data_IF_973463283352
#
_entry.id   IF_973463283352
#
_cell.length_a   1.000
_cell.length_b   1.000
_cell.length_c   1.000
_cell.angle_alpha   90.00
_cell.angle_beta   90.00
_cell.angle_gamma   90.00
#
_symmetry.space_group_name_H-M   'P 1'
#
loop_
_entity.id
_entity.type
_entity.pdbx_description
1 polymer ?
#
# COMPACT_ATOMS: atom_id res chain seq x y z
N UNK A 1 -21.05 38.68 2.08
CA UNK A 1 -19.72 38.71 1.16
C UNK A 1 -18.17 38.61 2.15
N UNK A 2 -17.90 37.45 2.78
CA UNK A 2 -17.10 38.15 3.58
C UNK A 2 -15.60 37.42 2.39
N UNK A 3 -14.69 38.09 2.51
CA UNK A 3 -13.35 37.38 2.06
C UNK A 3 -12.76 36.85 2.83
N UNK A 4 -12.77 35.16 2.70
CA UNK A 4 -11.60 34.47 3.22
C UNK A 4 -10.41 34.72 2.72
N UNK A 5 -9.89 35.97 3.15
CA UNK A 5 -7.89 35.97 3.17
C UNK A 5 -7.30 35.30 4.06
N UNK A 6 -7.26 34.09 4.61
CA UNK A 6 -6.50 33.11 4.93
C UNK A 6 -5.77 32.21 4.26
N UNK A 7 -4.85 32.27 3.28
CA UNK A 7 -3.88 31.46 3.05
C UNK A 7 -2.96 30.68 4.69
N UNK A 8 -3.67 29.72 5.03
CA UNK A 8 -3.36 29.27 5.95
C UNK A 8 -2.20 28.27 5.31
N UNK A 9 -1.17 27.82 5.99
CA UNK A 9 0.31 27.12 5.33
C UNK A 9 -0.28 26.13 4.60
N UNK A 10 -0.39 25.18 3.76
CA UNK A 10 -0.69 23.62 3.79
C UNK A 10 0.84 23.01 3.15
N UNK A 11 0.53 21.37 4.17
CA UNK A 11 1.19 20.45 3.75
C UNK A 11 0.57 19.50 2.51
N UNK A 12 1.27 19.43 1.82
CA UNK A 12 0.85 18.31 0.42
C UNK A 12 1.92 16.76 0.39
N UNK A 13 1.37 15.95 0.32
CA UNK A 13 1.81 14.87 0.20
C UNK A 13 1.30 13.92 -1.03
N UNK A 14 2.25 13.08 -1.33
CA UNK A 14 2.08 12.26 -2.62
C UNK A 14 2.66 11.07 -2.35
N UNK A 15 1.52 9.79 -2.00
CA UNK A 15 2.35 8.71 -2.26
C UNK A 15 2.10 7.69 -3.63
N UNK A 16 2.96 6.90 -4.29
CA UNK A 16 2.78 6.50 -5.63
C UNK A 16 2.98 4.93 -5.29
N UNK A 17 1.58 4.66 -4.99
CA UNK A 17 1.57 3.12 -4.76
C UNK A 17 1.35 2.08 -5.89
N UNK A 18 1.90 0.62 -5.63
CA UNK A 18 2.12 0.19 -7.08
C UNK A 18 0.33 0.67 -7.34
N UNK A 19 -0.71 0.70 -7.40
CA UNK A 19 -2.46 0.48 -7.47
C UNK A 19 -2.99 1.94 -8.08
N UNK A 20 -1.94 2.80 -6.98
CA UNK A 20 -2.81 4.18 -6.93
C UNK A 20 -2.13 5.48 -7.05
N UNK A 21 -1.96 6.44 -6.75
CA UNK A 21 -1.82 7.65 -6.98
C UNK A 21 -2.53 8.33 -5.31
N UNK A 22 -2.50 8.53 -4.46
CA UNK A 22 -2.57 9.16 -2.96
C UNK A 22 -2.00 10.42 -3.39
N UNK A 23 -2.96 11.79 -2.86
CA UNK A 23 -2.68 12.82 -2.61
C UNK A 23 -3.46 13.36 -0.99
N UNK A 24 -2.56 13.64 -0.31
CA UNK A 24 -2.87 14.09 1.01
C UNK A 24 -3.06 15.94 1.23
N UNK A 25 -3.94 16.63 1.93
CA UNK A 25 -3.41 17.97 2.19
C UNK A 25 -3.88 17.74 3.41
N UNK A 26 -3.05 18.98 4.76
CA UNK A 26 -3.01 18.75 5.87
C UNK A 26 -2.91 20.16 5.96
N UNK A 27 -3.69 20.49 6.74
CA UNK A 27 -3.45 22.34 7.89
C UNK A 27 -1.82 22.38 7.92
N UNK A 28 -1.32 23.19 7.71
CA UNK A 28 -0.15 23.93 8.21
C UNK A 28 -0.57 24.13 9.95
N UNK A 29 -1.71 25.01 10.12
CA UNK A 29 -1.98 26.08 11.11
C UNK A 29 -2.72 25.27 11.94
N UNK A 30 -2.57 24.37 12.72
CA UNK A 30 -2.91 23.82 14.41
C UNK A 30 -2.32 23.16 15.00
N UNK A 31 -1.86 23.48 16.01
CA UNK A 31 -1.18 22.27 16.99
C UNK A 31 -1.31 20.57 16.30
N UNK A 32 -0.47 20.05 17.49
CA UNK A 32 -0.65 18.52 16.50
C UNK A 32 -2.00 17.98 16.02
N UNK A 33 -2.42 18.59 15.32
CA UNK A 33 -3.75 17.95 14.82
C UNK A 33 -3.28 17.73 13.60
N UNK A 34 -2.51 16.00 13.51
CA UNK A 34 -2.35 15.17 12.00
C UNK A 34 -3.32 14.98 11.12
N UNK A 35 -4.75 15.74 11.19
CA UNK A 35 -5.72 15.50 10.44
C UNK A 35 -6.00 16.21 8.98
N UNK A 36 -6.12 14.70 8.12
CA UNK A 36 -6.04 15.34 6.51
C UNK A 36 -7.40 16.06 6.21
N UNK A 37 -7.35 17.26 5.80
CA UNK A 37 -8.33 18.31 5.23
C UNK A 37 -8.98 17.39 4.25
N UNK A 38 -7.88 17.27 2.99
CA UNK A 38 -8.58 16.46 2.04
C UNK A 38 -7.40 15.51 1.22
N UNK A 39 -8.31 14.17 0.81
CA UNK A 39 -7.60 13.08 0.71
C UNK A 39 -8.44 12.89 -1.19
N UNK A 40 -7.41 12.64 -2.16
CA UNK A 40 -7.70 11.91 -3.49
C UNK A 40 -6.83 10.97 -3.63
N UNK A 41 -7.66 9.91 -4.46
CA UNK A 41 -7.07 8.63 -4.88
C UNK A 41 -7.59 8.18 -5.91
N UNK A 42 -6.32 7.95 -7.26
CA UNK A 42 -6.12 7.82 -8.23
C UNK A 42 -5.85 6.66 -8.59
N UNK A 43 -6.95 5.72 -9.22
CA UNK A 43 -6.22 4.58 -9.81
C UNK A 43 -5.26 4.71 -10.59
N UNK A 44 -4.32 3.46 -10.71
CA UNK A 44 -3.26 3.62 -11.95
C UNK A 44 -2.86 2.01 -12.41
N UNK A 45 -1.93 2.49 -13.39
CA UNK A 45 -1.51 0.67 -14.11
C UNK A 45 -0.24 0.46 -13.73
N UNK A 46 0.42 1.13 -12.87
CA UNK A 46 1.99 1.15 -12.40
C UNK A 46 2.14 -0.08 -12.42
N UNK A 47 1.66 -1.01 -11.18
CA UNK A 47 2.19 -2.59 -10.85
C UNK A 47 2.24 -3.18 -12.15
N UNK A 48 1.21 -3.14 -12.33
CA UNK A 48 0.89 -3.89 -13.97
C UNK A 48 1.69 -4.04 -14.72
N UNK A 49 2.39 -2.70 -15.06
CA UNK A 49 3.40 -2.92 -15.69
C UNK A 49 4.59 -3.11 -15.42
N UNK A 50 5.03 -2.82 -14.15
CA UNK A 50 6.32 -3.04 -13.74
C UNK A 50 6.31 -4.32 -13.69
N UNK A 51 5.31 -5.23 -12.79
CA UNK A 51 5.62 -6.40 -12.36
C UNK A 51 5.01 -7.58 -13.43
N UNK A 52 4.55 -7.04 -14.44
CA UNK A 52 4.58 -7.85 -15.81
C UNK A 52 5.41 -7.48 -17.07
N UNK A 53 6.42 -6.70 -16.83
CA UNK A 53 7.35 -5.83 -18.12
C UNK A 53 8.66 -5.42 -17.48
N UNK A 54 8.44 -5.41 -16.33
CA UNK A 54 9.89 -4.83 -15.46
C UNK A 54 10.10 -3.25 -15.92
N UNK A 55 8.87 -2.96 -16.25
CA UNK A 55 9.22 -1.20 -16.68
C UNK A 55 8.23 -0.55 -16.46
N UNK A 56 7.63 0.98 -16.30
CA UNK A 56 7.02 1.32 -16.59
C UNK A 56 6.18 1.90 -18.63
N UNK A 57 5.26 2.28 -18.93
CA UNK A 57 4.91 2.04 -20.40
C UNK A 57 5.01 3.69 -20.41
N UNK A 58 5.24 4.10 -21.80
CA UNK A 58 4.90 5.51 -21.91
C UNK A 58 3.33 6.17 -21.38
N UNK A 59 2.54 4.98 -21.96
CA UNK A 59 1.26 5.59 -21.78
C UNK A 59 1.02 5.53 -20.23
N UNK A 60 1.04 4.76 -19.34
CA UNK A 60 0.84 5.03 -17.88
C UNK A 60 1.74 6.09 -17.68
N UNK A 61 2.71 6.81 -17.72
CA UNK A 61 3.51 7.82 -17.94
C UNK A 61 2.69 8.97 -17.91
N UNK A 62 2.54 9.08 -19.06
CA UNK A 62 1.69 10.14 -19.76
C UNK A 62 0.40 10.37 -19.25
N UNK A 63 -0.29 9.15 -18.69
CA UNK A 63 -1.69 9.23 -17.85
C UNK A 63 -1.39 9.57 -16.55
N UNK A 64 -0.27 8.82 -15.54
CA UNK A 64 0.37 9.89 -14.81
C UNK A 64 0.44 11.32 -14.50
N UNK A 65 0.78 11.98 -15.48
CA UNK A 65 1.40 13.36 -15.34
C UNK A 65 0.25 13.50 -15.99
N UNK A 66 -0.97 13.56 -16.68
CA UNK A 66 -2.20 13.95 -16.86
C UNK A 66 -3.08 14.11 -16.03
N UNK A 67 -3.14 13.15 -14.74
CA UNK A 67 -3.46 12.89 -13.65
C UNK A 67 -3.15 13.86 -12.98
N UNK A 68 -1.77 14.05 -12.18
CA UNK A 68 -1.07 14.98 -11.44
C UNK A 68 -1.43 16.52 -12.01
N UNK A 69 -1.64 16.72 -13.55
CA UNK A 69 -1.94 18.34 -13.58
C UNK A 69 -3.15 18.62 -13.00
N UNK A 70 -4.31 17.57 -13.83
CA UNK A 70 -5.84 17.82 -13.35
C UNK A 70 -5.97 18.03 -11.71
N UNK A 71 -4.67 17.18 -10.88
CA UNK A 71 -4.49 17.17 -9.18
C UNK A 71 -4.23 18.60 -9.08
N UNK A 72 -2.99 19.19 -9.29
CA UNK A 72 -2.82 20.12 -9.41
C UNK A 72 -3.58 21.64 -9.46
N UNK A 73 -4.66 21.56 -10.71
CA UNK A 73 -5.60 22.42 -10.50
C UNK A 73 -6.78 22.45 -9.92
N UNK A 74 -7.27 20.87 -9.20
CA UNK A 74 -8.41 20.82 -8.34
C UNK A 74 -7.50 21.06 -7.15
N UNK A 75 -6.35 21.50 -7.06
CA UNK A 75 -5.75 21.82 -5.78
C UNK A 75 -5.10 23.43 -5.66
N UNK A 76 -5.95 24.01 -5.67
CA UNK A 76 -4.81 25.41 -6.77
C UNK A 76 -4.62 25.66 -4.89
N UNK A 77 -3.24 26.55 -5.40
CA UNK A 77 -2.43 26.92 -4.20
C UNK A 77 -1.46 26.43 -3.63
N UNK A 78 -1.39 24.71 -4.42
CA UNK A 78 -0.35 23.65 -3.88
C UNK A 78 0.99 23.85 -5.28
N UNK A 79 2.13 24.50 -4.78
CA UNK A 79 2.97 24.23 -5.67
C UNK A 79 3.67 22.69 -5.37
N UNK A 80 3.79 22.30 -6.62
CA UNK A 80 4.61 20.59 -6.24
C UNK A 80 5.89 20.77 -6.02
N UNK A 81 6.61 21.38 -6.14
CA UNK A 81 7.66 21.87 -5.50
C UNK A 81 7.82 21.82 -3.84
N UNK A 82 6.82 22.07 -3.52
CA UNK A 82 7.03 21.89 -1.92
C UNK A 82 6.04 20.69 -1.39
N UNK A 83 5.93 19.81 -2.77
CA UNK A 83 4.80 18.51 -1.97
C UNK A 83 5.93 17.68 -1.87
N UNK A 84 5.90 16.87 -0.59
CA UNK A 84 6.62 15.58 -0.24
C UNK A 84 5.69 14.61 -0.90
N UNK A 85 6.78 13.94 -1.82
CA UNK A 85 5.95 12.77 -2.18
C UNK A 85 6.72 11.17 -2.39
N UNK A 86 6.46 10.25 -2.46
CA UNK A 86 7.50 8.67 -2.11
C UNK A 86 6.77 8.05 -3.07
N UNK A 87 7.48 6.90 -3.59
CA UNK A 87 7.14 6.00 -4.66
C UNK A 87 7.74 4.79 -3.93
N UNK A 88 7.01 3.97 -3.84
CA UNK A 88 6.78 2.49 -3.12
C UNK A 88 7.35 1.27 -4.02
N UNK A 89 7.29 -0.15 -3.88
CA UNK A 89 7.58 -1.11 -4.50
C UNK A 89 7.73 -0.70 -5.57
N UNK A 90 6.65 -0.29 -6.49
CA UNK A 90 6.51 -0.54 -8.01
C UNK A 90 7.71 0.27 -8.64
N UNK A 91 7.70 1.56 -8.17
CA UNK A 91 9.05 2.83 -9.00
C UNK A 91 10.16 1.88 -8.24
N UNK A 92 10.56 1.42 -6.96
CA UNK A 92 11.47 0.97 -6.76
C UNK A 92 12.35 -0.12 -7.45
N UNK A 93 11.54 -1.06 -8.09
CA UNK A 93 11.51 -1.66 -8.82
C UNK A 93 11.59 -1.92 -10.52
N UNK A 94 11.23 -0.92 -10.96
CA UNK A 94 11.08 -0.52 -12.20
C UNK A 94 12.43 -0.02 -12.95
N UNK A 95 13.04 -0.42 -13.82
CA UNK A 95 14.68 -0.06 -14.67
C UNK A 95 14.23 1.20 -15.28
N UNK A 96 12.93 1.93 -15.66
CA UNK A 96 12.87 3.25 -15.83
C UNK A 96 12.50 4.18 -15.35
N UNK A 97 12.66 3.65 -13.68
CA UNK A 97 11.98 4.64 -12.78
C UNK A 97 12.87 6.16 -12.82
N UNK A 98 14.30 6.35 -12.67
CA UNK A 98 14.92 7.09 -12.88
C UNK A 98 14.55 8.47 -14.32
N UNK A 99 13.84 7.64 -15.55
CA UNK A 99 13.29 8.61 -16.88
C UNK A 99 12.22 9.03 -16.25
N UNK A 100 11.36 8.35 -15.70
CA UNK A 100 10.13 8.75 -15.03
C UNK A 100 10.40 9.86 -13.92
N UNK A 101 10.97 9.84 -13.12
CA UNK A 101 11.58 10.80 -11.81
C UNK A 101 11.91 12.23 -12.76
N UNK A 102 12.51 12.16 -14.08
CA UNK A 102 13.11 13.32 -14.62
C UNK A 102 11.66 14.16 -15.10
N UNK A 103 11.00 13.67 -15.50
CA UNK A 103 9.73 13.44 -16.68
C UNK A 103 8.87 14.76 -15.50
N UNK A 104 8.65 13.63 -14.37
CA UNK A 104 7.64 14.40 -13.56
C UNK A 104 8.29 15.58 -13.00
N UNK A 105 9.82 15.75 -13.07
CA UNK A 105 10.27 17.09 -12.21
C UNK A 105 10.33 17.78 -13.61
N UNK A 106 10.93 17.62 -14.34
CA UNK A 106 10.72 19.02 -15.66
C UNK A 106 9.71 19.42 -15.90
N UNK A 107 8.37 18.46 -15.90
CA UNK A 107 6.90 18.85 -16.65
C UNK A 107 6.02 19.27 -15.45
N UNK A 108 6.13 18.61 -14.00
CA UNK A 108 5.62 19.32 -13.11
C UNK A 108 6.60 20.28 -11.96
N UNK A 109 7.74 19.95 -12.12
CA UNK A 109 8.68 20.52 -10.55
C UNK A 109 8.40 18.96 -9.74
N UNK A 110 7.77 18.34 -9.74
CA UNK A 110 7.37 17.27 -8.88
C UNK A 110 8.63 16.55 -8.54
N UNK A 111 9.48 16.18 -7.16
CA UNK A 111 10.38 15.33 -7.31
C UNK A 111 9.85 13.94 -6.09
N UNK A 112 10.00 12.90 -6.44
CA UNK A 112 9.67 11.74 -5.74
C UNK A 112 11.18 11.29 -5.20
N UNK A 113 10.90 10.63 -4.23
CA UNK A 113 11.78 10.17 -3.16
C UNK A 113 11.20 8.62 -3.20
N UNK A 114 12.11 7.69 -3.83
CA UNK A 114 11.69 6.04 -3.92
C UNK A 114 12.54 5.48 -2.56
N UNK A 115 11.11 5.11 -1.57
CA UNK A 115 11.59 4.77 -0.31
C UNK A 115 11.96 3.07 -0.10
N UNK A 116 12.88 2.64 0.48
CA UNK A 116 12.71 0.84 0.70
C UNK A 116 11.91 0.72 1.40
N UNK A 117 11.76 -0.82 1.25
CA UNK A 117 10.74 -1.52 2.23
C UNK A 117 10.72 -1.30 3.40
N UNK A 118 11.82 -1.11 4.16
CA UNK A 118 12.41 -1.09 5.35
C UNK A 118 11.24 0.02 6.09
N UNK A 119 11.78 1.52 5.22
CA UNK A 119 11.08 2.39 5.39
C UNK A 119 9.76 2.68 5.01
N UNK A 120 9.31 1.93 4.05
CA UNK A 120 7.50 2.03 4.14
C UNK A 120 6.81 1.25 5.71
N UNK A 121 7.50 0.06 5.64
CA UNK A 121 7.21 -0.26 7.36
C UNK A 121 6.88 0.65 8.50
N UNK A 122 8.37 0.82 8.60
CA UNK A 122 8.72 2.10 9.50
C UNK A 122 7.23 3.23 9.36
N UNK A 123 6.87 3.63 8.58
CA UNK A 123 6.41 4.82 8.10
C UNK A 123 4.80 4.10 8.83
N UNK A 124 4.53 3.10 8.42
CA UNK A 124 3.16 1.83 8.51
C UNK A 124 2.75 1.96 10.13
N UNK A 125 4.43 1.36 10.37
CA UNK A 125 4.11 1.73 12.03
C UNK A 125 3.88 2.55 13.03
N UNK A 126 4.58 3.78 12.40
CA UNK A 126 3.95 5.08 13.08
C UNK A 126 2.00 5.36 13.34
N UNK A 127 2.04 4.66 11.98
CA UNK A 127 -0.51 4.87 11.85
C UNK A 127 -0.69 3.46 13.23
N UNK A 128 -0.07 2.54 13.49
CA UNK A 128 -0.25 1.90 14.49
C UNK A 128 0.02 1.87 15.98
N UNK A 129 1.15 2.79 15.96
CA UNK A 129 1.82 2.53 17.33
C UNK A 129 0.75 2.61 18.62
N UNK A 130 -0.30 3.53 17.98
CA UNK A 130 -1.19 3.98 19.41
C UNK A 130 -2.38 3.17 19.31
N UNK A 131 -2.35 1.79 18.44
CA UNK A 131 -3.70 1.29 18.34
C UNK A 131 -3.21 -0.92 19.10
N UNK A 132 -1.82 -0.40 18.97
CA UNK A 132 -1.17 -1.38 19.93
C UNK A 132 -1.45 -1.77 21.35
N UNK A 133 -2.31 -2.62 21.91
CA UNK A 133 -2.33 -2.36 23.46
C UNK A 133 -1.53 -3.72 24.38
N UNK A 134 -1.73 -5.14 23.26
CA UNK A 134 -1.05 -6.04 23.76
C UNK A 134 0.39 -6.56 22.59
N UNK A 135 1.02 -7.90 23.82
CA UNK A 135 2.05 -7.81 23.54
C UNK A 135 1.88 -9.40 23.92
N UNK A 136 3.03 -10.19 23.01
CA UNK A 136 3.61 -10.18 21.80
C UNK A 136 2.00 -10.01 20.44
N UNK A 137 2.52 -9.15 19.59
CA UNK A 137 1.06 -8.63 18.58
C UNK A 137 1.82 -8.55 17.10
N UNK A 138 1.60 -8.50 15.92
CA UNK A 138 1.53 -8.37 14.75
C UNK A 138 0.37 -7.23 14.04
N UNK A 139 1.07 -7.15 12.72
CA UNK A 139 0.52 -6.40 11.77
C UNK A 139 0.80 -6.30 10.65
N UNK A 140 -0.33 -6.40 9.36
CA UNK A 140 0.29 -6.72 8.26
C UNK A 140 -0.13 -5.38 7.20
N UNK A 141 0.16 -4.75 5.98
CA UNK A 141 -0.40 -4.30 5.01
C UNK A 141 -0.35 -5.03 4.21
N UNK A 142 -0.97 -5.45 3.62
CA UNK A 142 -0.94 -6.34 2.41
C UNK A 142 -1.50 -5.09 0.92
N UNK A 143 -0.45 -4.33 0.25
CA UNK A 143 -0.26 -3.53 -0.78
C UNK A 143 -0.54 -4.46 -2.43
N UNK A 144 0.28 -3.28 -3.17
CA UNK A 144 -0.45 -3.74 -4.60
C UNK A 144 1.03 -4.89 -5.10
N UNK A 145 1.96 -4.39 -4.57
CA UNK A 145 3.58 -5.13 -4.84
C UNK A 145 3.94 -5.40 -3.63
N UNK A 146 3.77 -5.01 -2.32
CA UNK A 146 4.85 -5.57 -1.13
C UNK A 146 3.74 -5.86 0.21
N UNK A 147 4.07 -6.49 0.93
CA UNK A 147 3.35 -6.82 2.12
C UNK A 147 4.51 -6.55 3.15
N UNK A 148 4.02 -5.18 4.17
CA UNK A 148 4.78 -4.58 5.20
C UNK A 148 4.62 -5.65 6.51
N UNK A 149 4.78 -6.19 6.97
CA UNK A 149 4.81 -7.26 8.33
C UNK A 149 5.62 -6.13 10.07
N UNK A 150 4.60 -5.98 10.85
CA UNK A 150 5.22 -5.12 11.33
C UNK A 150 5.08 -6.45 13.14
N UNK A 151 6.51 -6.68 14.02
CA UNK A 151 6.17 -7.69 14.75
C UNK A 151 6.34 -6.85 16.04
N UNK A 152 5.89 -6.69 17.01
CA UNK A 152 5.61 -5.77 18.68
C UNK A 152 5.56 -6.92 19.25
N UNK A 153 7.15 -7.10 19.45
CA UNK A 153 7.71 -8.49 20.19
C UNK A 153 7.20 -7.81 22.13
N UNK A 154 7.74 -6.39 22.13
CA UNK A 154 7.28 -5.87 23.72
C UNK A 154 6.94 -4.49 23.09
N UNK A 155 6.94 -3.57 24.26
CA UNK A 155 6.85 -2.21 24.41
C UNK A 155 7.84 -1.20 23.64
N UNK A 156 8.92 -1.66 23.81
CA UNK A 156 10.48 -0.89 23.06
C UNK A 156 10.57 -1.91 22.41
N UNK A 157 10.64 -3.12 21.42
CA UNK A 157 11.33 -3.76 20.31
C UNK A 157 10.08 -4.50 19.85
N UNK A 158 10.74 -3.67 17.83
CA UNK A 158 9.73 -3.95 16.84
C UNK A 158 11.01 -4.68 15.58
N UNK A 159 10.13 -5.59 15.18
CA UNK A 159 10.83 -6.22 13.97
C UNK A 159 9.85 -5.70 12.82
N UNK A 160 10.43 -5.42 11.59
CA UNK A 160 9.87 -4.71 10.37
C UNK A 160 10.71 -5.56 9.42
N UNK A 161 9.25 -6.02 8.22
CA UNK A 161 9.94 -7.03 7.16
C UNK A 161 9.03 -6.39 6.22
N UNK A 162 9.45 -6.17 5.12
CA UNK A 162 8.66 -5.94 3.59
C UNK A 162 8.86 -7.09 2.76
N UNK A 163 7.78 -7.61 2.71
CA UNK A 163 7.66 -9.59 1.79
C UNK A 163 7.36 -8.97 0.44
N UNK A 164 8.42 -9.47 -0.76
CA UNK A 164 7.51 -8.88 -2.42
C UNK A 164 6.57 -9.59 -2.91
N UNK A 165 5.89 -9.54 -2.05
CA UNK A 165 3.99 -10.30 -1.93
C UNK A 165 3.22 -9.35 -1.82
N UNK A 166 2.11 -9.21 -2.98
CA UNK A 166 1.48 -8.09 -3.33
C UNK A 166 0.44 -8.18 -4.01
N UNK A 167 -1.17 -8.14 -4.17
CA UNK A 167 -1.98 -8.52 -4.83
C UNK A 167 -2.12 -8.39 -6.34
N UNK A 168 -1.39 -7.31 -6.71
CA UNK A 168 -1.12 -6.95 -8.27
C UNK A 168 0.29 -7.92 -9.08
N UNK A 169 1.15 -8.07 -7.83
CA UNK A 169 2.34 -8.59 -8.13
C UNK A 169 2.07 -10.25 -8.24
N UNK A 170 1.17 -10.63 -7.76
CA UNK A 170 1.19 -12.35 -7.53
C UNK A 170 0.16 -12.44 -8.66
N UNK A 171 -1.27 -11.17 -9.22
CA UNK A 171 -1.43 -11.36 -10.16
C UNK A 171 -1.08 -11.59 -11.54
N UNK A 172 -0.15 -10.51 -11.33
CA UNK A 172 0.66 -10.55 -12.82
C UNK A 172 1.81 -11.72 -13.06
N UNK A 173 2.06 -12.44 -11.91
CA UNK A 173 3.04 -13.25 -12.33
C UNK A 173 1.97 -14.52 -12.76
N UNK A 174 0.93 -14.72 -11.89
CA UNK A 174 -0.17 -15.36 -12.64
C UNK A 174 -1.04 -15.51 -13.66
N UNK A 175 -1.15 -14.84 -14.67
CA UNK A 175 -1.84 -14.20 -15.58
C UNK A 175 -1.80 -14.92 -16.61
N UNK A 176 -0.65 -16.01 -16.86
CA UNK A 176 -0.70 -16.65 -18.06
C UNK A 176 -1.16 -18.51 -17.44
N UNK A 177 -1.79 -18.52 -16.06
CA UNK A 177 -2.11 -19.79 -15.65
C UNK A 177 -3.27 -20.03 -16.67
N UNK A 178 -3.52 -21.30 -17.08
CA UNK A 178 -5.26 -21.24 -17.67
C UNK A 178 -6.50 -22.16 -17.32
N UNK A 179 -5.88 -22.75 -16.01
CA UNK A 179 -7.30 -22.69 -15.14
C UNK A 179 -7.36 -22.34 -13.67
N UNK A 180 -8.07 -21.95 -13.26
CA UNK A 180 -7.96 -21.38 -11.74
C UNK A 180 -8.04 -21.87 -10.59
N UNK A 181 -8.33 -23.49 -10.89
CA UNK A 181 -7.13 -24.38 -10.05
C UNK A 181 -6.00 -24.19 -9.94
N UNK A 182 -5.43 -23.99 -11.31
CA UNK A 182 -3.80 -23.99 -10.95
C UNK A 182 -3.07 -22.97 -11.30
N UNK A 183 -3.86 -21.56 -10.76
CA UNK A 183 -4.05 -20.39 -10.76
C UNK A 183 -4.23 -20.70 -8.64
N UNK A 184 -4.74 -20.86 -8.22
CA UNK A 184 -4.88 -21.23 -6.57
C UNK A 184 -4.12 -21.56 -6.00
N UNK A 185 -3.34 -22.62 -6.46
CA UNK A 185 -1.86 -23.53 -6.12
C UNK A 185 -0.42 -22.87 -6.77
N UNK A 186 -0.61 -22.15 -8.20
CA UNK A 186 0.68 -21.54 -7.94
C UNK A 186 0.92 -20.66 -7.04
N UNK A 187 -0.43 -19.73 -6.91
CA UNK A 187 -0.47 -18.53 -6.20
C UNK A 187 0.13 -18.95 -4.60
N UNK A 188 -0.78 -19.92 -3.99
CA UNK A 188 -0.18 -20.50 -2.71
C UNK A 188 1.37 -20.65 -2.99
N UNK A 189 2.24 -21.72 -3.72
CA UNK A 189 3.46 -21.67 -4.08
C UNK A 189 3.90 -20.60 -4.10
N UNK A 190 4.01 -19.52 -4.57
CA UNK A 190 4.78 -17.93 -4.89
C UNK A 190 4.78 -17.26 -3.53
N UNK A 191 3.70 -17.54 -3.19
CA UNK A 191 3.44 -16.44 -1.54
C UNK A 191 4.23 -17.60 -0.31
N UNK A 192 4.35 -18.89 -0.40
CA UNK A 192 4.86 -19.49 0.65
C UNK A 192 6.35 -19.51 0.39
N UNK A 193 6.95 -19.29 -1.00
CA UNK A 193 8.20 -19.04 -1.04
C UNK A 193 8.66 -17.62 -0.88
N UNK A 194 7.90 -16.78 -0.98
CA UNK A 194 8.45 -15.28 -0.58
C UNK A 194 8.09 -15.28 0.59
N UNK A 195 8.07 -15.70 1.62
CA UNK A 195 7.53 -15.74 2.61
C UNK A 195 8.77 -16.07 3.46
N UNK A 196 8.73 -17.30 2.64
CA UNK A 196 10.27 -18.38 3.62
C UNK A 196 11.14 -17.68 3.18
N UNK A 197 11.54 -16.95 2.25
CA UNK A 197 12.93 -16.09 1.35
C UNK A 197 13.15 -15.01 2.55
N UNK A 198 12.01 -14.29 2.77
CA UNK A 198 12.23 -12.79 3.26
C UNK A 198 11.80 -12.90 4.85
N UNK A 199 11.12 -13.74 5.52
CA UNK A 199 10.84 -14.15 6.90
C UNK A 199 11.90 -14.59 7.29
N UNK A 200 11.76 -14.70 8.90
CA UNK A 200 12.88 -15.05 9.82
C UNK A 200 12.43 -16.31 10.09
N UNK A 201 13.63 -17.15 10.15
CA UNK A 201 13.30 -18.44 10.48
C UNK A 201 12.61 -19.04 11.87
N UNK A 202 12.64 -17.94 12.52
CA UNK A 202 12.10 -18.22 14.09
C UNK A 202 10.99 -17.05 14.55
N UNK A 203 9.90 -17.42 13.27
CA UNK A 203 8.90 -16.52 14.26
C UNK A 203 8.00 -16.87 15.10
N UNK A 204 7.61 -16.23 15.54
CA UNK A 204 6.47 -16.22 16.67
C UNK A 204 5.32 -16.92 16.45
N UNK A 205 4.15 -17.05 17.13
CA UNK A 205 2.87 -17.41 16.49
C UNK A 205 2.13 -16.27 16.94
N UNK A 206 1.28 -15.22 15.56
CA UNK A 206 0.18 -14.91 16.26
C UNK A 206 -1.34 -14.87 16.53
N UNK A 207 -1.43 -15.82 17.30
CA UNK A 207 -3.24 -16.01 17.14
C UNK A 207 -4.20 -14.96 16.50
N UNK A 208 -3.72 -13.48 16.96
CA UNK A 208 -4.35 -12.48 16.53
C UNK A 208 -3.53 -11.66 16.06
N UNK A 209 -3.96 -11.06 15.17
CA UNK A 209 -3.07 -9.83 13.91
C UNK A 209 -4.30 -9.20 13.69
N UNK A 210 -3.47 -7.69 13.61
CA UNK A 210 -4.15 -6.59 12.50
C UNK A 210 -3.74 -6.94 11.37
N UNK A 211 -4.69 -6.35 10.58
CA UNK A 211 -4.76 -6.25 9.28
C UNK A 211 -4.73 -4.49 8.41
N UNK A 212 -4.24 -4.12 7.60
CA UNK A 212 -4.56 -2.97 7.16
C UNK A 212 -4.70 -2.81 5.65
N UNK A 213 -4.67 -1.87 4.82
CA UNK A 213 -4.49 -2.00 3.04
C UNK A 213 -5.85 -2.25 2.07
N UNK A 214 -5.33 -2.29 1.03
CA UNK A 214 -6.55 -2.39 0.12
C UNK A 214 -7.29 -4.09 -0.03
N UNK A 215 -6.79 -4.95 0.05
CA UNK A 215 -7.42 -6.52 0.25
C UNK A 215 -8.20 -6.66 1.63
N UNK A 216 -7.21 -6.12 2.42
CA UNK A 216 -7.96 -6.07 3.68
C UNK A 216 -9.53 -5.63 4.04
N UNK A 217 -9.21 -4.64 3.87
CA UNK A 217 -10.56 -2.87 3.39
C UNK A 217 -11.46 -4.29 2.74
N UNK A 218 -10.68 -5.11 1.16
CA UNK A 218 -12.13 -5.73 0.67
C UNK A 218 -12.68 -7.09 1.21
N UNK A 219 -11.75 -7.96 2.10
CA UNK A 219 -11.86 -9.06 2.49
C UNK A 219 -12.86 -8.43 3.77
N UNK A 220 -13.36 -8.06 4.66
CA UNK A 220 -13.97 -7.14 5.30
C UNK A 220 -14.93 -6.77 5.38
N UNK A 221 -15.40 -6.02 3.87
CA UNK A 221 -16.54 -5.53 3.46
C UNK A 221 -17.08 -6.45 2.60
N UNK A 222 -16.68 -7.39 1.97
CA UNK A 222 -17.09 -8.53 1.50
C UNK A 222 -17.93 -9.54 2.61
N UNK A 223 -17.94 -9.18 3.93
CA UNK A 223 -17.82 -10.10 4.81
C UNK A 223 -18.90 -9.18 5.81
N UNK A 224 -18.92 -8.07 5.74
CA UNK A 224 -19.86 -7.16 6.52
C UNK A 224 -19.76 -6.98 7.64
N UNK A 225 -18.25 -7.39 8.19
CA UNK A 225 -17.68 -7.04 9.79
C UNK A 225 -16.39 -6.90 9.45
N UNK A 226 -15.53 -6.36 10.68
CA UNK A 226 -14.33 -5.73 10.75
C UNK A 226 -12.84 -6.72 11.23
N UNK A 227 -13.49 -8.12 10.71
CA UNK A 227 -12.48 -9.42 11.51
C UNK A 227 -13.28 -10.47 10.39
N UNK A 228 -11.90 -11.13 10.46
CA UNK A 228 -12.01 -13.01 9.85
C UNK A 228 -11.32 -13.42 10.19
N UNK A 229 -11.16 -15.18 9.76
CA UNK A 229 -10.73 -16.12 10.03
C UNK A 229 -10.32 -16.92 9.29
N UNK A 230 -9.25 -18.03 9.43
CA UNK A 230 -9.16 -19.19 7.85
C UNK A 230 -9.94 -19.36 7.14
N UNK A 231 -11.35 -19.75 7.69
CA UNK A 231 -12.77 -20.50 7.36
C UNK A 231 -13.11 -19.33 6.12
N UNK A 232 -13.43 -17.88 6.72
CA UNK A 232 -13.60 -17.15 5.59
C UNK A 232 -12.77 -16.92 4.69
N UNK A 233 -11.82 -16.91 4.75
CA UNK A 233 -10.50 -16.93 3.31
C UNK A 233 -10.58 -18.22 2.54
N UNK A 234 -11.12 -19.57 3.03
CA UNK A 234 -11.23 -20.54 2.28
C UNK A 234 -12.38 -20.32 1.19
N UNK A 235 -13.52 -20.09 2.51
CA UNK A 235 -15.26 -19.67 1.68
C UNK A 235 -14.96 -18.46 0.69
N UNK A 236 -13.93 -17.23 0.84
CA UNK A 236 -14.10 -16.29 -0.51
C UNK A 236 -13.55 -16.93 -1.33
N UNK A 237 -12.13 -17.90 -1.52
CA UNK A 237 -11.47 -18.72 -2.24
C UNK A 237 -12.44 -19.75 -3.05
N UNK A 238 -13.05 -20.18 -2.62
CA UNK A 238 -14.68 -21.34 -3.20
C UNK A 238 -15.46 -20.32 -3.75
N UNK A 239 -15.50 -19.27 -3.19
CA UNK A 239 -16.55 -18.36 -4.45
C UNK A 239 -16.40 -17.42 -5.45
N UNK A 240 -14.90 -17.65 -5.52
CA UNK A 240 -14.18 -17.11 -6.48
C UNK A 240 -13.97 -17.74 -7.78
N UNK A 241 -13.68 -18.76 -7.17
CA UNK A 241 -13.87 -20.68 -7.86
C UNK A 241 -15.05 -20.48 -8.79
N UNK A 242 -15.93 -20.60 -7.95
CA UNK A 242 -17.76 -20.89 -8.64
C UNK A 242 -17.81 -19.43 -9.26
N UNK A 243 -17.17 -18.56 -9.50
CA UNK A 243 -17.64 -17.68 -10.33
C UNK A 243 -18.73 -16.48 -9.90
N UNK A 244 -18.48 -16.29 -8.28
CA UNK A 244 -19.40 -15.48 -7.76
C UNK A 244 -19.56 -14.00 -7.78
N UNK A 245 -20.23 -13.12 -8.11
CA UNK A 245 -19.70 -11.50 -8.38
C UNK A 245 -20.09 -11.27 -7.23
N UNK A 246 -19.24 -9.94 -6.97
CA UNK A 246 -19.12 -9.14 -4.97
C UNK A 246 -19.89 -7.84 -6.16
N UNK A 247 -21.51 -7.68 -5.92
CA UNK A 247 -21.71 -6.47 -6.48
C UNK A 247 -21.20 -5.01 -5.51
N UNK A 248 -20.83 -5.53 -4.75
CA UNK A 248 -20.18 -3.98 -4.22
C UNK A 248 -18.52 -3.37 -4.13
N UNK A 249 -18.02 -4.81 -5.34
CA UNK A 249 -16.45 -4.41 -5.47
C UNK A 249 -16.52 -3.89 -7.03
N UNK A 250 -15.46 -2.49 -6.71
CA UNK A 250 -15.26 -2.16 -7.70
C UNK A 250 -14.39 -3.30 -8.79
N UNK A 251 -14.57 -2.73 -10.39
CA UNK A 251 -13.95 -3.46 -11.49
C UNK A 251 -12.57 -3.95 -11.20
N UNK A 252 -11.92 -2.55 -11.29
CA UNK A 252 -10.75 -2.89 -11.04
C UNK A 252 -9.70 -3.55 -9.81
N UNK A 253 -10.74 -3.72 -8.99
CA UNK A 253 -10.82 -4.18 -7.23
C UNK A 253 -10.50 -6.19 -7.53
N UNK A 254 -11.43 -6.66 -8.69
CA UNK A 254 -12.23 -7.89 -8.61
C UNK A 254 -10.62 -8.64 -9.23
N UNK A 255 -9.84 -8.56 -10.06
CA UNK A 255 -8.64 -8.72 -10.42
C UNK A 255 -7.91 -9.40 -9.43
N UNK A 256 -7.93 -8.43 -8.70
CA UNK A 256 -7.11 -8.28 -7.37
C UNK A 256 -7.69 -8.74 -6.16
N UNK A 257 -8.97 -9.03 -5.91
CA UNK A 257 -8.94 -10.24 -4.88
C UNK A 257 -8.69 -11.37 -4.52
N UNK A 258 -8.64 -12.07 -5.62
CA UNK A 258 -8.36 -13.58 -5.23
C UNK A 258 -7.40 -13.44 -5.08
N UNK A 259 -6.06 -13.07 -5.88
CA UNK A 259 -4.83 -13.06 -5.27
C UNK A 259 -4.16 -12.40 -3.77
N UNK A 260 -4.93 -11.36 -3.67
CA UNK A 260 -5.16 -10.70 -2.63
C UNK A 260 -5.55 -11.61 -1.15
N UNK A 261 -6.68 -12.59 -1.40
CA UNK A 261 -7.11 -13.26 -0.31
C UNK A 261 -6.22 -14.64 -0.34
N UNK A 262 -5.70 -15.12 -1.61
CA UNK A 262 -4.53 -16.01 -1.25
C UNK A 262 -3.20 -15.58 -0.55
N UNK A 263 -2.64 -14.19 -0.83
CA UNK A 263 -1.63 -13.81 -0.02
C UNK A 263 -1.65 -13.94 1.79
N UNK A 264 -3.03 -13.62 1.80
CA UNK A 264 -3.65 -13.38 3.31
C UNK A 264 -3.60 -14.87 4.23
N UNK A 265 -4.28 -15.81 2.75
CA UNK A 265 -4.46 -17.29 3.45
C UNK A 265 -3.06 -18.13 3.95
N UNK A 266 -2.18 -17.68 2.57
CA UNK A 266 -0.80 -18.24 3.18
C UNK A 266 -0.49 -17.47 4.54
N UNK A 267 -0.28 -16.07 4.93
CA UNK A 267 0.20 -15.74 6.03
C UNK A 267 -0.44 -16.39 7.13
N UNK A 268 -1.77 -16.79 7.02
CA UNK A 268 -2.52 -17.21 8.46
C UNK A 268 -1.82 -18.81 8.60
N UNK A 269 -1.78 -19.74 7.30
CA UNK A 269 -1.02 -20.83 7.63
C UNK A 269 0.73 -20.78 8.15
N UNK A 270 1.41 -19.94 7.53
CA UNK A 270 2.29 -19.36 8.02
C UNK A 270 2.41 -18.89 9.51
N UNK A 271 2.14 -18.33 9.74
CA UNK A 271 2.41 -17.66 10.97
C UNK A 271 1.22 -18.23 12.01
N UNK A 272 0.46 -18.98 12.07
CA UNK A 272 -0.07 -19.79 13.21
C UNK A 272 -1.26 -18.41 12.91
N UNK A 273 -1.60 -17.74 12.53
CA UNK A 273 -2.93 -16.99 12.83
C UNK A 273 -4.40 -18.00 12.63
N UNK A 274 -4.80 -17.39 13.80
CA UNK A 274 -6.68 -17.79 13.99
C UNK A 274 -7.71 -16.40 13.27
N UNK A 275 -7.18 -15.57 13.96
CA UNK A 275 -8.01 -14.21 13.82
C UNK A 275 -7.28 -12.84 13.01
N UNK A 276 -7.54 -12.23 11.90
CA UNK A 276 -7.31 -11.23 11.72
C UNK A 276 -8.52 -9.84 11.54
N UNK A 277 -8.04 -8.82 12.76
CA UNK A 277 -9.16 -7.38 12.65
C UNK A 277 -8.28 -6.38 11.95
N UNK A 278 -8.92 -6.06 11.26
CA UNK A 278 -8.85 -4.93 10.47
C UNK A 278 -8.49 -3.28 10.92
N UNK A 279 -7.59 -2.64 11.01
CA UNK A 279 -7.33 -1.82 11.31
C UNK A 279 -7.15 -0.35 10.06
N UNK A 280 -7.86 0.75 10.21
CA UNK A 280 -7.84 1.99 9.46
C UNK A 280 -6.41 2.48 9.46
N UNK A 281 -5.09 2.29 8.87
CA UNK A 281 -4.05 3.24 8.85
C UNK A 281 -3.58 2.93 7.86
N UNK A 282 -2.52 3.41 7.36
CA UNK A 282 -1.21 3.28 5.89
C UNK A 282 -0.27 4.22 6.22
N UNK A 283 0.83 4.22 5.70
CA UNK A 283 1.63 4.97 5.05
C UNK A 283 2.14 6.71 5.59
N UNK A 284 0.47 7.04 5.24
CA UNK A 284 0.12 8.54 5.52
C UNK A 284 0.73 9.05 6.37
N UNK A 285 -0.07 7.99 7.44
CA UNK A 285 0.22 8.78 9.04
C UNK A 285 1.94 8.88 9.63
N UNK A 286 2.94 8.19 8.95
CA UNK A 286 4.24 8.09 8.86
C UNK A 286 4.61 9.27 8.24
N UNK A 287 4.02 9.56 7.08
CA UNK A 287 4.59 10.21 6.04
C UNK A 287 4.32 11.68 6.75
N UNK A 288 3.18 12.28 7.09
CA UNK A 288 2.66 13.41 7.72
C UNK A 288 3.99 13.59 9.06
N UNK A 289 4.06 12.36 9.89
CA UNK A 289 4.62 12.98 10.90
C UNK A 289 6.36 13.15 11.07
N UNK A 290 6.85 12.46 9.92
CA UNK A 290 8.27 12.36 9.86
C UNK A 290 8.33 12.83 8.47
N UNK A 291 8.04 14.11 7.59
CA UNK A 291 8.55 14.46 6.70
C UNK A 291 9.62 15.78 7.06
N UNK A 292 10.02 16.06 8.26
CA UNK A 292 11.55 16.63 8.78
C UNK A 292 12.46 15.70 8.69
N UNK A 293 12.37 14.28 8.85
CA UNK A 293 13.29 13.30 8.51
C UNK A 293 13.79 12.56 7.17
N UNK A 294 12.13 12.65 6.28
CA UNK A 294 12.74 12.03 5.25
C UNK A 294 13.78 13.18 3.98
N UNK A 295 14.14 14.44 4.09
CA UNK A 295 14.60 15.49 3.03
C UNK A 295 16.37 14.93 3.50
N UNK A 296 16.47 14.43 4.71
CA UNK A 296 18.13 14.14 5.41
C UNK A 296 18.35 12.87 4.74
N UNK A 297 17.36 12.17 3.89
CA UNK A 297 17.83 10.57 3.12
C UNK A 297 17.99 11.03 1.83
N UNK A 298 17.95 12.11 0.86
CA UNK A 298 17.62 11.93 -0.67
C UNK A 298 18.01 13.65 -1.62
N UNK A 299 19.19 14.54 -0.01
CA UNK A 299 19.67 15.15 -0.93
C UNK A 299 21.22 14.77 -1.77
N UNK A 300 20.89 14.60 -3.17
CA UNK A 300 22.44 14.72 -3.18
C UNK A 300 23.32 15.68 -3.18
N UNK A 301 24.51 15.80 -2.75
CA UNK A 301 25.44 16.61 -2.52
C UNK A 301 26.04 17.38 -3.62
#
# INVERSE_FOLDING_TARGET
>A
MTNYTGSSAKNAYIEFGSTSIKLYIVPTAAGDSKDVERERKVPWSLGYDVFSYGRISPRTMAHCISTLKSLRQEFSGISFEDVTAVGTAALREAQNSVIFQRQLESELGLRIQIIEGGIEAFLLETGFRNMVDDFPTALFDLGGGSNELIEYLNPASTRKTSIPVGAIRLHCQLRRTRTLYNYVEQGRLIVEREMKDHMPGNMPRYPEMLGTGGTVRAIVKSLGRDSFDFEDLQELIQREIHGEIWPTMPKHRRLLFLPGVLSVEVLFRTMGVQKVTYRKASVKEGLISFTSMLPAMGKPS
#
